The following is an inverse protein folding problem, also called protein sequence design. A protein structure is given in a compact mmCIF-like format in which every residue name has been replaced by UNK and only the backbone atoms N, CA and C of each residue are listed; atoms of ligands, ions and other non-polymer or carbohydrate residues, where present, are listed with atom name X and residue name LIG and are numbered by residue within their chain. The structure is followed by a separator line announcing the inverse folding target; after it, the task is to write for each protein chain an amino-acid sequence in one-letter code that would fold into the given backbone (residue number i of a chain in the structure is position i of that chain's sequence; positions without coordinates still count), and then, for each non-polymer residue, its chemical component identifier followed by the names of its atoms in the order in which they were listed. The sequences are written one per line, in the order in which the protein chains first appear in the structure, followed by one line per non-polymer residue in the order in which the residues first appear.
data_IF_753615911967
#
_entry.id   IF_753615911967
#
_cell.length_a   1.000
_cell.length_b   1.000
_cell.length_c   1.000
_cell.angle_alpha   90.00
_cell.angle_beta   90.00
_cell.angle_gamma   90.00
#
_symmetry.space_group_name_H-M   'P 1'
#
loop_
_entity.id
_entity.type
_entity.pdbx_description
1 polymer ?
#
# COMPACT_ATOMS: atom_id res chain seq x y z
N UNK A 1 -7.29 6.67 31.05
CA UNK A 1 -7.20 5.18 32.12
C UNK A 1 -6.68 5.24 32.73
N UNK A 2 -6.37 4.79 34.08
CA UNK A 2 -5.34 4.41 34.89
C UNK A 2 -5.51 3.05 35.07
N UNK A 3 -4.48 2.38 35.75
CA UNK A 3 -4.34 0.92 36.22
C UNK A 3 -5.06 0.69 37.41
N UNK A 4 -5.89 -0.37 37.19
CA UNK A 4 -6.43 -1.12 38.33
C UNK A 4 -5.52 -1.18 39.40
N UNK A 5 -5.73 -0.98 40.56
CA UNK A 5 -5.61 -1.00 42.00
C UNK A 5 -5.35 -3.17 42.04
N UNK A 6 -6.51 -3.71 41.49
CA UNK A 6 -6.17 -5.42 41.57
C UNK A 6 -6.58 -5.54 40.16
N UNK A 7 -5.75 -6.47 39.31
CA UNK A 7 -6.24 -7.23 38.64
C UNK A 7 -7.39 -7.57 37.86
N UNK A 8 -8.17 -7.22 36.90
CA UNK A 8 -9.16 -7.88 36.54
C UNK A 8 -9.32 -9.30 35.87
N UNK A 9 -9.69 -10.12 35.78
CA UNK A 9 -10.59 -11.41 35.58
C UNK A 9 -10.31 -11.61 34.13
N UNK A 10 -10.05 -12.63 33.43
CA UNK A 10 -9.61 -12.56 32.31
C UNK A 10 -11.20 -12.37 31.74
N UNK A 11 -11.98 -12.65 31.69
CA UNK A 11 -13.41 -12.45 30.50
C UNK A 11 -13.83 -11.11 30.94
N UNK A 12 -13.34 -10.64 32.10
CA UNK A 12 -13.81 -9.16 32.64
C UNK A 12 -12.79 -8.35 31.19
N UNK A 13 -11.47 -8.46 31.04
CA UNK A 13 -10.60 -7.94 29.98
C UNK A 13 -11.10 -8.45 29.07
N UNK A 14 -11.66 -9.22 28.51
CA UNK A 14 -12.19 -9.41 27.14
C UNK A 14 -12.84 -9.26 26.86
N UNK A 15 -14.39 -8.92 27.87
CA UNK A 15 -15.94 -8.36 27.41
C UNK A 15 -15.33 -6.71 27.33
N UNK A 16 -14.61 -6.00 28.18
CA UNK A 16 -14.25 -4.89 27.93
C UNK A 16 -13.45 -4.24 26.32
N UNK A 17 -12.51 -5.32 25.94
CA UNK A 17 -12.08 -5.47 24.86
C UNK A 17 -13.48 -5.34 23.58
N UNK A 18 -14.03 -6.28 24.29
CA UNK A 18 -15.27 -6.44 22.75
C UNK A 18 -16.08 -5.01 22.74
N UNK A 19 -16.74 -4.49 24.09
CA UNK A 19 -16.94 -3.84 23.88
C UNK A 19 -16.55 -2.14 23.22
N UNK A 20 -15.19 -1.83 23.11
CA UNK A 20 -14.19 -0.90 22.50
C UNK A 20 -14.78 -1.02 21.54
N UNK A 21 -15.03 -2.03 20.51
CA UNK A 21 -15.29 -2.26 19.12
C UNK A 21 -16.73 -2.20 18.80
N UNK A 22 -17.50 -1.54 19.36
CA UNK A 22 -19.57 -0.88 19.28
C UNK A 22 -19.09 0.06 17.96
N UNK A 23 -18.25 0.66 17.98
CA UNK A 23 -18.55 1.61 16.57
C UNK A 23 -16.80 1.42 15.42
N UNK A 24 -16.53 0.43 15.74
CA UNK A 24 -15.46 0.17 14.26
C UNK A 24 -16.04 0.11 13.05
N UNK A 25 -15.82 0.40 12.09
CA UNK A 25 -15.44 -0.19 10.35
C UNK A 25 -16.38 -1.62 10.39
N UNK A 26 -17.31 -1.40 9.43
CA UNK A 26 -18.28 -3.06 9.59
C UNK A 26 -17.37 -4.19 8.44
N UNK A 27 -15.94 -4.41 8.65
CA UNK A 27 -15.30 -4.62 6.91
C UNK A 27 -15.79 -6.14 7.05
N UNK A 28 -15.49 -7.04 7.97
CA UNK A 28 -16.55 -8.39 8.13
C UNK A 28 -17.95 -8.40 7.01
N UNK A 29 -18.54 -7.30 7.09
CA UNK A 29 -20.07 -7.48 6.02
C UNK A 29 -19.58 -6.98 4.80
N UNK A 30 -18.15 -6.46 4.57
CA UNK A 30 -17.53 -6.47 3.17
C UNK A 30 -18.08 -4.58 2.86
N UNK A 31 -18.99 -3.96 3.76
CA UNK A 31 -18.63 -2.23 3.79
C UNK A 31 -17.93 -1.16 4.27
N UNK A 32 -16.07 -2.00 3.87
CA UNK A 32 -15.24 -0.85 3.88
C UNK A 32 -14.24 -1.44 2.58
N UNK A 33 -14.12 -0.35 2.14
CA UNK A 33 -13.31 -0.15 0.90
C UNK A 33 -11.50 0.55 1.20
N UNK A 34 -11.18 -0.31 2.06
CA UNK A 34 -9.70 0.03 2.13
C UNK A 34 -9.59 -0.69 4.30
N UNK A 35 -8.30 -0.29 4.69
CA UNK A 35 -8.19 -0.45 5.55
C UNK A 35 -7.72 -2.22 5.99
N UNK A 36 -8.90 -3.04 6.30
CA UNK A 36 -9.05 -4.18 5.73
C UNK A 36 -9.98 -4.80 4.91
N UNK A 37 -8.52 -5.75 4.38
CA UNK A 37 -8.69 -7.11 3.05
C UNK A 37 -8.78 -8.34 3.38
N UNK A 38 -10.46 -8.42 3.01
CA UNK A 38 -11.11 -9.72 3.49
C UNK A 38 -10.62 -11.13 2.54
N UNK A 39 -9.75 -12.32 2.89
CA UNK A 39 -9.36 -13.21 1.82
C UNK A 39 -10.57 -14.23 2.23
N UNK A 40 -11.14 -14.45 3.23
CA UNK A 40 -12.40 -15.39 3.63
C UNK A 40 -11.54 -16.27 4.82
N UNK A 41 -13.22 -16.52 5.49
CA UNK A 41 -12.83 -17.25 6.48
C UNK A 41 -11.41 -18.31 7.03
N UNK A 42 -11.21 -19.17 5.47
CA UNK A 42 -9.98 -19.90 5.52
C UNK A 42 -8.55 -19.34 5.64
N UNK A 43 -8.70 -18.49 5.39
CA UNK A 43 -7.82 -17.30 5.57
C UNK A 43 -7.41 -16.63 6.56
N UNK A 44 -8.34 -16.30 6.90
CA UNK A 44 -8.53 -15.99 8.62
C UNK A 44 -7.65 -16.90 9.78
N UNK A 45 -8.65 -18.17 9.85
CA UNK A 45 -7.85 -19.28 10.32
C UNK A 45 -6.76 -19.53 10.29
N UNK A 46 -5.82 -19.67 9.15
CA UNK A 46 -4.95 -19.96 9.45
C UNK A 46 -3.52 -19.08 9.55
N UNK A 47 -4.32 -17.48 9.28
CA UNK A 47 -3.53 -16.51 9.89
C UNK A 47 -3.58 -16.47 11.34
N UNK A 48 -4.41 -16.56 11.63
CA UNK A 48 -4.16 -16.49 13.42
C UNK A 48 -4.11 -17.27 14.18
N UNK A 49 -4.05 -18.60 13.33
CA UNK A 49 -3.48 -19.95 14.15
C UNK A 49 -1.73 -19.91 14.15
N UNK A 50 -1.39 -19.41 13.01
CA UNK A 50 -0.05 -18.91 13.00
C UNK A 50 0.63 -17.80 13.40
N UNK A 51 -0.31 -16.51 13.59
CA UNK A 51 0.12 -15.48 14.44
C UNK A 51 0.18 -16.00 15.97
N UNK A 52 -0.89 -16.58 16.32
CA UNK A 52 -0.92 -17.31 18.10
C UNK A 52 0.29 -18.33 18.26
N UNK A 53 1.03 -19.04 17.46
CA UNK A 53 2.34 -19.68 17.50
C UNK A 53 3.90 -18.91 17.49
N UNK A 54 3.51 -17.83 17.05
CA UNK A 54 4.62 -16.82 17.14
C UNK A 54 4.36 -15.36 17.57
N UNK A 55 3.40 -15.58 18.41
CA UNK A 55 2.85 -14.14 19.23
C UNK A 55 4.31 -13.70 20.24
N UNK A 56 5.05 -14.19 20.75
CA UNK A 56 6.16 -14.07 21.84
C UNK A 56 7.60 -13.91 21.58
N UNK A 57 7.95 -14.51 20.18
CA UNK A 57 9.26 -14.45 19.31
C UNK A 57 9.55 -13.07 18.66
N UNK A 58 10.62 -13.30 18.93
CA UNK A 58 11.24 -11.88 18.58
C UNK A 58 12.41 -11.86 17.28
N UNK A 59 12.07 -11.10 16.14
CA UNK A 59 12.53 -11.81 15.04
C UNK A 59 14.09 -10.36 15.28
N UNK A 60 13.91 -10.03 16.27
CA UNK A 60 15.62 -9.23 16.56
C UNK A 60 16.50 -9.90 16.19
N UNK A 61 16.51 -11.01 16.79
CA UNK A 61 17.76 -11.91 16.37
C UNK A 61 17.31 -12.91 15.51
N UNK A 62 17.57 -13.48 14.41
CA UNK A 62 17.32 -14.55 13.52
C UNK A 62 18.36 -15.91 13.71
N UNK A 63 19.55 -15.31 14.83
CA UNK A 63 20.54 -16.27 14.88
C UNK A 63 19.74 -17.38 16.13
N UNK A 64 18.92 -16.35 16.65
CA UNK A 64 18.49 -17.26 18.28
C UNK A 64 16.94 -17.93 17.67
N UNK A 65 16.11 -17.32 16.78
CA UNK A 65 14.42 -17.58 16.69
C UNK A 65 15.31 -18.01 15.06
N UNK A 66 15.86 -19.21 14.23
CA UNK A 66 16.11 -19.14 13.23
C UNK A 66 15.23 -19.61 12.08
N UNK A 67 13.84 -19.95 12.81
CA UNK A 67 13.07 -20.10 11.88
C UNK A 67 12.12 -18.52 11.29
N UNK A 68 12.37 -17.55 12.09
CA UNK A 68 11.72 -16.46 11.68
C UNK A 68 12.60 -15.95 10.35
N UNK A 69 14.11 -16.28 10.43
CA UNK A 69 15.00 -16.01 9.33
C UNK A 69 14.59 -17.08 8.26
N UNK A 70 14.01 -18.03 8.59
CA UNK A 70 13.80 -18.62 7.15
C UNK A 70 12.20 -18.41 7.02
N UNK A 71 11.61 -18.26 7.66
CA UNK A 71 9.98 -17.08 7.15
C UNK A 71 10.47 -15.82 6.00
N UNK A 72 11.19 -15.30 6.57
CA UNK A 72 11.74 -13.94 5.63
C UNK A 72 12.51 -14.56 4.51
N UNK A 73 13.04 -15.46 4.45
CA UNK A 73 13.69 -15.71 2.92
C UNK A 73 12.77 -16.11 2.00
N UNK A 74 12.11 -16.89 2.83
CA UNK A 74 10.75 -17.48 1.90
C UNK A 74 9.64 -16.83 1.44
N UNK A 75 9.17 -16.36 2.43
CA UNK A 75 8.52 -14.60 1.87
C UNK A 75 9.30 -13.47 1.11
N UNK A 76 10.35 -13.52 1.12
CA UNK A 76 10.85 -12.56 0.34
C UNK A 76 11.03 -13.18 -1.07
N UNK A 77 11.94 -14.41 -0.82
CA UNK A 77 12.28 -15.11 -2.16
C UNK A 77 11.42 -15.32 -3.28
N UNK A 78 9.51 -16.03 -2.71
CA UNK A 78 8.75 -15.98 -3.49
C UNK A 78 8.25 -14.72 -4.13
N UNK A 79 8.07 -13.82 -3.56
CA UNK A 79 7.76 -12.28 -3.98
C UNK A 79 9.04 -11.64 -5.68
N UNK A 80 9.91 -12.29 -4.65
CA UNK A 80 10.99 -11.75 -5.70
C UNK A 80 11.07 -12.11 -6.61
N UNK A 81 10.58 -13.86 -6.73
CA UNK A 81 10.94 -14.74 -8.26
C UNK A 81 9.13 -14.24 -8.74
N UNK A 82 8.06 -13.64 -8.03
CA UNK A 82 6.96 -13.63 -8.49
C UNK A 82 6.93 -11.91 -9.61
N UNK A 83 7.96 -11.39 -8.85
CA UNK A 83 8.60 -9.86 -9.58
C UNK A 83 9.70 -9.90 -10.41
N UNK A 84 9.94 -11.21 -11.28
CA UNK A 84 10.75 -11.47 -12.34
C UNK A 84 12.44 -11.33 -11.69
N UNK A 85 12.65 -11.08 -10.06
CA UNK A 85 13.66 -10.25 -9.66
C UNK A 85 14.35 -11.72 -9.07
N UNK A 86 15.43 -12.25 -10.70
CA UNK A 86 15.93 -13.42 -9.73
C UNK A 86 17.56 -13.05 -9.29
N UNK A 87 17.66 -12.16 -8.78
CA UNK A 87 18.85 -11.89 -8.08
C UNK A 87 18.39 -10.87 -6.90
N UNK A 88 17.07 -10.38 -6.79
CA UNK A 88 16.53 -9.67 -5.70
C UNK A 88 16.99 -10.58 -4.54
N UNK A 89 17.25 -9.13 -3.65
CA UNK A 89 17.70 -9.30 -2.43
C UNK A 89 16.47 -8.26 -1.15
N UNK A 90 15.82 -8.95 -0.34
CA UNK A 90 14.90 -7.90 0.58
C UNK A 90 14.85 -8.09 1.94
N UNK A 91 13.62 -7.33 2.56
CA UNK A 91 13.01 -7.55 4.05
C UNK A 91 11.96 -7.64 4.25
N UNK A 92 11.43 -7.90 5.16
CA UNK A 92 10.02 -7.93 5.66
C UNK A 92 10.09 -6.72 6.87
N UNK A 93 9.41 -6.03 6.16
CA UNK A 93 9.40 -4.61 7.06
C UNK A 93 7.61 -4.83 7.95
N UNK A 94 7.61 -3.87 8.57
CA UNK A 94 6.41 -3.36 9.50
C UNK A 94 5.01 -3.08 8.54
N UNK A 95 5.20 -3.06 7.19
CA UNK A 95 3.77 -1.51 7.12
C UNK A 95 5.06 -0.84 5.31
N UNK A 96 3.71 -0.70 4.44
CA UNK A 96 4.19 0.14 3.33
C UNK A 96 4.91 1.69 3.80
N UNK A 97 4.89 2.01 4.97
CA UNK A 97 5.30 3.08 4.90
C UNK A 97 7.07 2.64 5.43
N UNK A 98 7.14 1.58 6.08
CA UNK A 98 8.40 1.13 6.50
C UNK A 98 9.35 0.65 5.56
N UNK A 99 9.00 0.24 4.52
CA UNK A 99 9.27 0.06 2.92
C UNK A 99 9.68 1.15 2.54
N UNK A 100 8.90 2.32 2.39
CA UNK A 100 9.37 3.49 1.69
C UNK A 100 10.26 3.99 2.34
N UNK A 101 10.28 3.72 3.63
CA UNK A 101 11.31 4.74 4.24
C UNK A 101 13.05 4.15 4.09
N UNK A 102 12.68 2.89 4.00
CA UNK A 102 13.85 1.88 3.66
C UNK A 102 14.26 2.11 2.03
N UNK A 103 13.36 2.19 1.41
CA UNK A 103 14.09 2.87 -0.13
C UNK A 103 14.67 4.14 0.14
N UNK A 104 14.19 4.94 0.51
CA UNK A 104 14.89 6.38 0.64
C UNK A 104 15.94 6.57 1.21
N UNK A 105 16.06 5.83 2.57
CA UNK A 105 17.63 5.70 3.14
C UNK A 105 18.63 5.19 2.59
N UNK A 106 17.76 3.68 1.36
CA UNK A 106 18.78 3.33 0.57
C UNK A 106 19.32 3.97 -0.27
N UNK A 107 18.13 4.95 -1.31
CA UNK A 107 19.03 5.86 -2.12
C UNK A 107 19.95 6.82 -1.78
N UNK A 108 19.33 7.68 -0.44
CA UNK A 108 20.41 8.38 -0.12
C UNK A 108 21.85 7.78 0.21
N UNK A 109 21.71 6.65 0.97
CA UNK A 109 23.30 6.36 1.39
C UNK A 109 24.23 5.79 0.06
N UNK A 110 23.36 5.13 -1.05
CA UNK A 110 24.07 4.99 -1.80
C UNK A 110 24.46 6.69 -2.74
N UNK A 111 23.93 7.19 -2.89
CA UNK A 111 24.62 8.64 -3.21
C UNK A 111 25.54 9.10 -2.60
N UNK A 112 25.51 9.09 -1.51
CA UNK A 112 26.41 9.51 -0.44
C UNK A 112 27.66 8.20 -1.15
N UNK A 113 28.18 7.29 -0.42
CA UNK A 113 28.92 6.39 -1.12
C UNK A 113 29.94 6.37 -2.74
N UNK A 114 28.76 6.44 -3.21
CA UNK A 114 29.03 6.11 -4.78
C UNK A 114 29.02 7.51 -5.87
N UNK A 115 28.39 8.69 -5.09
CA UNK A 115 28.64 9.81 -5.60
C UNK A 115 28.67 10.99 -5.09
N UNK A 116 29.58 10.47 -3.81
CA UNK A 116 29.79 11.66 -2.89
C UNK A 116 28.83 12.88 -2.64
N UNK A 117 27.67 12.37 -2.38
CA UNK A 117 26.51 13.76 -2.74
C UNK A 117 25.99 13.48 -1.09
N UNK A 118 26.11 14.29 -0.30
CA UNK A 118 25.12 14.57 0.57
C UNK A 118 23.90 15.16 1.05
N UNK A 119 22.95 14.61 0.97
CA UNK A 119 21.61 15.42 0.54
C UNK A 119 20.89 14.84 -0.55
N UNK A 120 20.31 15.47 -0.97
CA UNK A 120 19.70 14.76 -2.57
C UNK A 120 18.40 15.44 -2.83
N UNK A 121 17.76 15.32 -4.16
CA UNK A 121 16.28 15.42 -4.33
C UNK A 121 15.92 13.71 -4.50
N UNK A 122 14.32 13.58 -4.10
CA UNK A 122 13.35 12.93 -4.67
C UNK A 122 12.20 13.03 -5.53
N UNK A 123 12.44 12.94 -6.87
CA UNK A 123 11.12 13.20 -7.69
C UNK A 123 10.43 12.56 -7.96
N UNK A 124 9.03 12.86 -7.65
CA UNK A 124 7.69 12.34 -7.64
C UNK A 124 6.33 12.92 -8.25
N UNK A 125 5.46 12.40 -8.63
CA UNK A 125 4.02 12.87 -8.36
C UNK A 125 3.27 13.10 -7.14
N UNK A 126 2.60 14.35 -7.86
CA UNK A 126 1.84 14.66 -6.79
C UNK A 126 0.87 13.49 -6.31
N UNK A 127 0.56 12.40 -7.20
CA UNK A 127 -0.07 10.96 -6.46
C UNK A 127 0.82 9.95 -5.69
N UNK A 128 1.75 10.54 -5.34
CA UNK A 128 3.14 9.24 -4.53
C UNK A 128 2.57 9.28 -3.31
N UNK A 129 2.95 8.30 -2.84
CA UNK A 129 2.31 8.24 -1.31
C UNK A 129 2.59 9.48 -0.46
N UNK A 130 2.03 9.76 0.63
CA UNK A 130 2.69 10.94 1.66
C UNK A 130 4.00 10.16 2.41
N UNK A 131 4.51 8.65 2.31
CA UNK A 131 5.09 8.40 2.89
C UNK A 131 6.62 8.48 2.40
N UNK A 132 6.34 9.01 1.35
CA UNK A 132 7.94 9.43 0.20
C UNK A 132 8.12 11.07 1.17
N UNK A 133 7.40 11.44 1.31
CA UNK A 133 7.66 13.03 1.61
C UNK A 133 7.91 12.83 3.25
N UNK A 134 7.22 12.22 4.30
CA UNK A 134 7.86 11.84 5.41
C UNK A 134 8.85 11.60 5.62
N UNK A 135 9.31 10.59 4.52
CA UNK A 135 10.90 9.72 4.38
C UNK A 135 11.66 11.04 4.19
N UNK A 136 11.53 11.65 3.22
CA UNK A 136 12.14 13.10 2.79
C UNK A 136 12.82 13.46 3.94
N UNK A 137 11.73 14.17 4.89
CA UNK A 137 11.63 15.00 5.67
C UNK A 137 12.82 14.70 7.01
N UNK A 138 12.76 13.29 7.75
CA UNK A 138 13.48 12.57 8.26
C UNK A 138 14.60 12.00 7.57
N UNK A 139 15.13 11.81 6.11
CA UNK A 139 16.44 11.22 5.91
C UNK A 139 17.23 13.49 5.55
N UNK A 140 16.38 14.39 5.66
CA UNK A 140 17.57 15.65 4.95
C UNK A 140 17.47 15.35 3.56
N UNK A 141 16.21 15.22 2.75
CA UNK A 141 16.31 15.06 1.10
C UNK A 141 15.25 16.22 0.93
N UNK A 142 15.13 16.97 0.00
CA UNK A 142 14.22 17.60 -0.69
C UNK A 142 13.08 16.69 -1.29
N UNK A 143 11.86 17.42 -1.78
CA UNK A 143 11.27 16.88 -2.91
C UNK A 143 10.93 17.80 -3.90
N UNK A 144 10.76 16.76 -5.18
CA UNK A 144 10.53 17.96 -6.12
C UNK A 144 9.23 17.11 -6.74
N UNK A 145 7.77 18.25 -6.76
CA UNK A 145 7.10 17.22 -7.14
C UNK A 145 6.55 17.53 -8.54
N UNK A 146 6.11 16.39 -9.56
CA UNK A 146 5.81 16.59 -10.45
C UNK A 146 4.15 16.70 -11.07
N UNK A 147 3.80 17.41 -11.67
CA UNK A 147 2.29 17.21 -11.79
C UNK A 147 2.01 15.56 -12.73
N UNK A 148 0.33 15.16 -12.46
CA UNK A 148 0.16 14.32 -13.32
C UNK A 148 -0.24 14.67 -14.75
N UNK A 149 -0.19 13.96 -15.58
CA UNK A 149 -1.15 14.16 -17.40
C UNK A 149 -2.46 14.12 -16.92
N UNK A 150 -2.87 14.66 -18.30
CA UNK A 150 -4.55 14.21 -18.27
C UNK A 150 -5.13 13.07 -18.17
N UNK A 151 -4.44 11.99 -17.94
CA UNK A 151 -4.71 10.51 -17.99
C UNK A 151 -4.26 10.18 -16.31
N UNK A 152 -4.25 10.78 -15.78
CA UNK A 152 -3.66 10.70 -13.99
C UNK A 152 -2.12 9.94 -14.11
N UNK A 153 -1.18 9.95 -14.60
CA UNK A 153 -0.35 9.32 -14.58
C UNK A 153 1.07 10.30 -14.25
N UNK A 154 2.10 9.74 -13.31
CA UNK A 154 2.95 11.02 -13.48
C UNK A 154 3.38 11.12 -14.90
N UNK A 155 4.04 12.20 -15.06
CA UNK A 155 3.79 12.88 -16.16
C UNK A 155 5.38 13.14 -16.23
N UNK A 156 5.72 12.46 -17.99
CA UNK A 156 7.30 12.33 -18.47
C UNK A 156 8.16 12.95 -18.49
N UNK A 157 7.58 14.38 -19.19
CA UNK A 157 8.10 15.08 -19.57
C UNK A 157 8.72 16.73 -18.48
N UNK A 158 7.62 16.38 -17.74
CA UNK A 158 7.69 17.29 -16.55
C UNK A 158 8.40 16.65 -15.40
N UNK A 159 9.03 15.21 -15.35
CA UNK A 159 9.92 14.23 -14.81
C UNK A 159 11.49 14.48 -15.30
N UNK A 160 11.13 14.53 -16.46
CA UNK A 160 12.69 14.90 -17.17
C UNK A 160 13.06 16.48 -17.30
N UNK A 161 12.22 17.71 -17.21
CA UNK A 161 12.83 18.81 -16.81
C UNK A 161 12.98 18.87 -15.11
N UNK A 162 12.49 18.24 -14.29
CA UNK A 162 12.65 18.15 -12.72
C UNK A 162 13.77 17.41 -11.99
N UNK A 163 13.98 16.11 -12.60
CA UNK A 163 15.53 15.38 -12.62
C UNK A 163 16.51 16.61 -12.72
N UNK A 164 17.65 16.43 -11.96
CA UNK A 164 19.42 16.72 -12.01
C UNK A 164 20.47 16.22 -11.17
N UNK A 165 21.47 16.40 -11.41
CA UNK A 165 22.85 15.70 -10.57
C UNK A 165 22.43 15.62 -9.40
N UNK A 166 21.75 16.09 -8.53
CA UNK A 166 20.91 16.23 -7.04
C UNK A 166 20.16 14.71 -7.24
N UNK A 167 19.47 14.81 -8.14
CA UNK A 167 18.32 13.12 -7.81
C UNK A 167 18.95 11.96 -7.12
N UNK A 168 18.52 11.54 -6.36
CA UNK A 168 18.82 10.66 -5.53
C UNK A 168 17.91 9.10 -5.84
N UNK A 169 16.27 9.85 -5.97
CA UNK A 169 15.28 8.65 -6.17
C UNK A 169 14.40 9.33 -7.01
N UNK A 170 14.00 8.33 -8.18
CA UNK A 170 12.61 8.74 -8.91
C UNK A 170 11.60 7.71 -8.85
N UNK A 171 10.12 8.28 -8.25
CA UNK A 171 9.31 7.29 -7.89
C UNK A 171 8.61 7.05 -8.47
N UNK A 172 7.84 6.17 -9.03
CA UNK A 172 6.61 5.44 -9.72
C UNK A 172 5.73 5.01 -8.83
N UNK A 173 4.75 4.50 -9.20
CA UNK A 173 3.70 3.65 -8.39
C UNK A 173 2.80 2.80 -9.25
N UNK A 174 2.68 1.53 -8.97
CA UNK A 174 2.02 0.17 -9.82
C UNK A 174 0.76 -0.19 -8.96
N UNK A 175 0.10 0.17 -8.93
CA UNK A 175 -0.73 1.49 -9.02
C UNK A 175 -0.75 2.68 -8.16
N UNK A 176 -0.61 3.64 -8.54
CA UNK A 176 -0.97 4.88 -7.30
C UNK A 176 -2.28 4.64 -6.36
N UNK A 177 -2.22 5.19 -5.13
CA UNK A 177 -3.01 4.83 -4.49
C UNK A 177 -4.43 5.95 -5.02
N UNK A 178 -4.53 7.13 -5.02
CA UNK A 178 -5.54 8.28 -5.71
C UNK A 178 -6.25 7.40 -6.30
N UNK A 179 -5.84 7.26 -7.84
CA UNK A 179 -6.59 6.72 -9.00
C UNK A 179 -6.86 5.37 -9.16
N UNK A 180 -5.55 4.74 -8.87
CA UNK A 180 -5.60 3.57 -9.90
C UNK A 180 -4.88 2.80 -10.62
N UNK A 181 -4.45 4.02 -11.30
CA UNK A 181 -3.19 4.27 -12.36
C UNK A 181 -1.77 3.86 -12.34
N UNK A 182 -1.60 2.83 -13.04
CA UNK A 182 -0.09 2.68 -13.21
C UNK A 182 0.81 3.45 -14.11
N UNK A 183 1.42 4.26 -13.49
CA UNK A 183 2.77 5.11 -13.82
C UNK A 183 3.11 4.77 -15.16
N UNK A 184 4.10 5.54 -15.73
CA UNK A 184 4.81 5.35 -16.95
C UNK A 184 6.44 4.63 -16.03
N UNK A 185 6.37 3.48 -15.77
CA UNK A 185 7.43 3.06 -14.94
C UNK A 185 8.50 2.70 -16.16
N UNK A 186 8.81 2.14 -17.07
CA UNK A 186 9.62 2.23 -18.33
C UNK A 186 10.66 3.41 -18.44
N UNK A 187 9.25 4.61 -18.63
CA UNK A 187 10.22 5.98 -19.01
C UNK A 187 10.88 6.45 -17.91
N UNK A 188 10.10 6.11 -16.74
CA UNK A 188 10.39 7.01 -15.73
C UNK A 188 11.90 6.32 -14.52
N UNK A 189 11.98 4.96 -15.10
CA UNK A 189 13.77 3.94 -14.94
C UNK A 189 14.79 4.88 -15.73
N UNK A 190 14.39 5.05 -16.84
CA UNK A 190 14.99 5.53 -18.42
C UNK A 190 15.63 6.47 -17.56
N UNK A 191 14.99 7.76 -17.07
CA UNK A 191 15.08 9.18 -16.52
C UNK A 191 16.25 9.03 -15.32
N UNK A 192 15.91 8.16 -14.71
CA UNK A 192 16.45 8.14 -13.22
C UNK A 192 17.96 7.39 -13.51
N UNK A 193 18.21 6.44 -14.92
CA UNK A 193 19.24 5.99 -15.44
C UNK A 193 20.12 7.08 -16.44
N UNK A 194 19.75 8.09 -16.41
CA UNK A 194 20.68 9.29 -16.79
C UNK A 194 21.24 10.19 -16.11
N UNK A 195 20.91 9.98 -14.63
CA UNK A 195 21.58 10.65 -13.72
C UNK A 195 22.02 9.98 -12.54
N UNK A 196 22.19 8.61 -12.66
CA UNK A 196 22.45 7.59 -11.70
C UNK A 196 21.43 7.61 -10.52
N UNK A 197 20.45 8.41 -10.63
CA UNK A 197 19.62 7.97 -9.47
C UNK A 197 19.06 6.56 -9.12
N UNK A 198 18.17 6.03 -8.01
CA UNK A 198 17.53 4.89 -7.75
C UNK A 198 16.08 5.25 -8.52
N UNK A 199 15.55 4.43 -9.01
CA UNK A 199 14.26 4.25 -9.41
C UNK A 199 13.59 3.29 -8.58
N UNK A 200 12.46 3.79 -7.46
CA UNK A 200 11.32 2.97 -7.07
C UNK A 200 10.34 2.99 -7.46
N UNK A 201 9.72 2.00 -7.35
CA UNK A 201 8.07 1.41 -7.90
C UNK A 201 7.60 0.96 -6.53
N UNK A 202 6.41 1.91 -5.90
CA UNK A 202 5.49 1.71 -5.09
C UNK A 202 4.35 0.81 -5.55
N UNK A 203 4.87 -0.59 -5.32
CA UNK A 203 3.55 -1.55 -5.32
C UNK A 203 3.09 -2.02 -3.94
N UNK A 204 2.79 -1.06 -3.50
CA UNK A 204 2.43 -1.69 -2.18
C UNK A 204 0.64 -1.56 -1.77
N UNK A 205 0.34 -1.48 -3.19
CA UNK A 205 -1.38 -1.70 -3.32
C UNK A 205 -1.59 -2.95 -5.06
N UNK A 206 -0.04 -2.98 -5.64
CA UNK A 206 -0.16 -3.60 -6.68
C UNK A 206 0.60 -5.26 -6.42
N UNK A 207 1.46 -4.95 -5.69
CA UNK A 207 2.13 -5.84 -5.53
C UNK A 207 1.94 -7.51 -5.60
N UNK A 208 0.78 -7.55 -5.04
CA UNK A 208 -0.20 -8.90 -4.72
C UNK A 208 -1.60 -9.17 -6.22
N UNK A 209 -1.21 -8.27 -6.89
CA UNK A 209 -2.65 -8.08 -7.76
C UNK A 209 -2.52 -8.18 -9.18
N UNK A 210 -1.32 -7.17 -9.44
CA UNK A 210 -0.65 -7.23 -10.82
C UNK A 210 -0.31 -8.46 -11.64
N UNK A 211 0.68 -9.81 -10.67
CA UNK A 211 1.59 -10.33 -11.21
C UNK A 211 0.46 -11.51 -11.58
N UNK A 212 -0.81 -11.96 -10.52
CA UNK A 212 -1.48 -12.37 -10.41
C UNK A 212 -3.15 -11.87 -12.16
N UNK A 213 -3.27 -10.74 -12.19
CA UNK A 213 -3.71 -10.24 -13.50
C UNK A 213 -3.12 -10.89 -14.56
N UNK A 214 -1.71 -10.48 -14.69
CA UNK A 214 -1.10 -11.21 -16.03
C UNK A 214 -1.04 -12.70 -16.13
N UNK A 215 -1.09 -13.72 -15.03
CA UNK A 215 -1.13 -14.47 -14.84
C UNK A 215 -2.61 -15.11 -15.59
N UNK A 216 -4.12 -14.32 -15.20
CA UNK A 216 -4.68 -14.14 -15.59
C UNK A 216 -5.25 -14.33 -17.30
N UNK A 217 -3.93 -13.61 -17.47
CA UNK A 217 -4.20 -12.90 -19.26
C UNK A 217 -4.38 -11.76 -19.63
N UNK A 218 -4.84 -11.00 -18.17
CA UNK A 218 -5.27 -9.57 -18.23
C UNK A 218 -3.58 -8.52 -18.48
N UNK A 219 -4.54 -7.06 -19.19
CA UNK A 219 -3.23 -6.65 -20.21
C UNK A 219 -2.31 -5.82 -18.76
N UNK A 220 -1.44 -6.05 -18.21
CA UNK A 220 -0.71 -5.39 -17.14
C UNK A 220 0.57 -4.68 -17.75
N UNK A 221 0.45 -3.16 -17.81
CA UNK A 221 1.75 -2.32 -17.79
C UNK A 221 3.34 -3.10 -17.32
N UNK A 222 4.38 -2.66 -17.83
CA UNK A 222 5.60 -3.02 -17.75
C UNK A 222 5.74 -2.06 -16.44
N UNK A 223 6.06 -3.12 -14.66
CA UNK A 223 6.48 -2.27 -13.87
C UNK A 223 7.10 -2.77 -12.54
N UNK A 224 7.84 -3.91 -13.08
CA UNK A 224 8.65 -5.12 -12.28
C UNK A 224 10.12 -5.01 -12.59
N UNK A 225 10.43 -6.03 -12.04
CA UNK A 225 11.77 -5.98 -12.16
C UNK A 225 12.57 -6.61 -13.72
N UNK A 226 11.39 -6.56 -14.98
CA UNK A 226 11.73 -7.04 -16.01
C UNK A 226 11.87 -5.58 -16.40
N UNK A 227 11.77 -4.68 -15.82
CA UNK A 227 12.03 -2.96 -16.15
C UNK A 227 13.74 -3.16 -15.79
N UNK A 228 14.14 -2.64 -17.14
CA UNK A 228 15.44 -1.68 -16.52
C UNK A 228 15.76 -0.61 -16.18
N UNK A 229 16.29 -0.45 -15.34
CA UNK A 229 15.98 0.74 -14.48
C UNK A 229 16.13 0.55 -12.64
N UNK A 230 14.68 -0.28 -12.40
CA UNK A 230 14.18 -0.38 -11.37
C UNK A 230 15.02 -0.88 -10.41
N UNK A 231 15.27 -0.07 -9.47
CA UNK A 231 16.25 -0.85 -8.59
C UNK A 231 15.94 -1.10 -7.10
N UNK A 232 14.55 -1.06 -6.54
CA UNK A 232 13.48 -0.99 -5.63
C UNK A 232 11.98 -1.51 -5.95
N UNK A 233 11.36 -1.93 -5.04
CA UNK A 233 10.19 -2.01 -5.03
C UNK A 233 9.82 -2.86 -3.79
N UNK A 234 8.65 -1.86 -3.05
CA UNK A 234 7.63 -1.95 -2.16
C UNK A 234 6.17 -2.65 -1.98
N UNK A 235 5.96 -3.70 -1.38
CA UNK A 235 4.76 -4.27 -1.99
C UNK A 235 4.19 -4.77 -0.18
N UNK A 236 3.00 -4.71 0.16
CA UNK A 236 2.45 -5.13 1.42
C UNK A 236 1.70 -6.36 1.03
N UNK A 237 1.95 -7.00 2.14
CA UNK A 237 1.93 -8.26 2.12
C UNK A 237 0.57 -8.31 3.23
N UNK A 238 0.18 -7.81 4.06
CA UNK A 238 -0.79 -6.94 4.18
C UNK A 238 -2.13 -6.39 3.65
N UNK A 239 -2.04 -6.38 2.56
CA UNK A 239 -3.09 -5.34 1.58
C UNK A 239 -3.89 -6.75 1.24
N UNK A 240 -3.60 -6.89 -0.14
CA UNK A 240 -4.19 -7.60 -1.15
C UNK A 240 -3.33 -9.40 -1.19
N UNK A 241 -2.49 -9.70 -0.22
CA UNK A 241 -1.57 -10.45 0.29
C UNK A 241 -2.55 -11.56 1.31
N UNK A 242 -3.70 -10.42 1.63
CA UNK A 242 -4.36 -11.07 3.00
C UNK A 242 -3.97 -11.12 4.37
N UNK A 243 -2.68 -10.75 4.59
CA UNK A 243 -1.85 -11.44 5.90
C UNK A 243 -2.44 -9.95 7.17
N UNK A 244 -2.57 -10.22 8.57
CA UNK A 244 -2.84 -9.14 8.76
C UNK A 244 -1.08 -8.18 9.47
N UNK A 245 -2.02 -7.33 9.47
CA UNK A 245 -1.25 -5.89 9.48
C UNK A 245 0.36 -5.69 10.28
N UNK A 246 0.97 -5.65 10.00
CA UNK A 246 2.57 -5.74 10.57
C UNK A 246 3.27 -6.93 9.51
N UNK A 247 3.00 -6.42 7.81
CA UNK A 247 3.47 -7.65 6.95
C UNK A 247 3.99 -6.75 5.55
N UNK A 248 4.65 -6.15 5.04
CA UNK A 248 4.98 -5.49 4.13
C UNK A 248 6.38 -6.06 3.76
N UNK A 249 7.16 -5.55 2.62
CA UNK A 249 8.26 -6.55 2.01
C UNK A 249 9.05 -4.95 1.21
N UNK A 250 10.21 -4.97 1.53
CA UNK A 250 11.11 -4.11 0.25
C UNK A 250 11.91 -5.24 -0.36
N UNK A 251 12.22 -5.13 -1.65
CA UNK A 251 13.04 -5.87 -2.65
C UNK A 251 14.07 -4.78 -3.13
N UNK A 252 15.13 -5.01 -2.93
CA UNK A 252 16.24 -4.41 -4.13
C UNK A 252 16.81 -5.36 -5.05
N UNK A 253 16.65 -4.59 -6.15
CA UNK A 253 17.38 -5.72 -7.49
C UNK A 253 18.22 -6.66 -7.10
N UNK A 254 19.63 -6.62 -6.26
CA UNK A 254 20.52 -7.24 -6.35
C UNK A 254 20.87 -7.26 -4.50
N UNK A 255 21.88 -7.84 -4.12
CA UNK A 255 22.42 -7.85 -2.83
C UNK A 255 23.30 -6.22 -2.46
N UNK A 256 24.09 -6.32 -3.56
CA UNK A 256 24.82 -5.22 -3.14
C UNK A 256 23.96 -3.74 -3.28
N UNK A 257 22.99 -3.36 -4.00
CA UNK A 257 21.98 -2.31 -3.77
C UNK A 257 21.41 -2.22 -2.31
N UNK A 258 21.25 -3.82 -1.84
CA UNK A 258 20.11 -3.82 -0.67
C UNK A 258 21.09 -3.52 0.56
N UNK A 259 22.82 -3.94 0.42
CA UNK A 259 23.70 -3.60 1.26
C UNK A 259 23.26 -1.80 2.24
N UNK A 260 22.88 -1.00 1.07
CA UNK A 260 22.94 0.56 1.50
C UNK A 260 21.50 1.11 2.29
N UNK A 261 20.69 -0.52 2.36
CA UNK A 261 19.53 -0.17 3.37
C UNK A 261 19.79 -0.31 5.05
N UNK A 262 20.92 -1.41 5.18
CA UNK A 262 21.44 -1.82 6.70
C UNK A 262 22.05 -0.21 6.98
N UNK A 263 21.83 -0.32 8.23
CA UNK A 263 22.77 0.60 9.06
C UNK A 263 23.92 -0.35 10.17
N UNK A 264 24.71 0.07 9.89
CA UNK A 264 25.95 -0.70 10.90
C UNK A 264 26.45 -0.01 12.29
N UNK A 265 27.01 -0.12 13.18
CA UNK A 265 27.82 0.61 14.48
C UNK A 265 28.18 -0.38 15.00
N UNK A 266 29.76 0.36 14.93
CA UNK A 266 31.34 -1.47 15.94
C UNK A 266 31.17 -0.71 17.02
N UNK A 267 31.12 0.51 17.24
CA UNK A 267 31.55 1.25 18.72
C UNK A 267 30.87 0.99 20.04
N UNK A 268 29.43 0.32 19.79
CA UNK A 268 28.54 0.11 20.87
C UNK A 268 28.89 -0.95 21.62
N UNK A 269 29.00 -0.23 23.31
CA UNK A 269 29.33 -1.46 23.96
C UNK A 269 28.67 -2.39 24.07
N UNK A 270 27.35 -3.24 23.70
CA UNK A 270 26.87 -3.74 23.40
C UNK A 270 27.15 -5.12 22.51
N UNK A 271 28.13 -4.15 21.38
CA UNK A 271 28.57 -5.06 20.86
C UNK A 271 28.38 -4.92 19.03
N UNK A 272 28.16 -5.48 17.57
CA UNK A 272 28.06 -4.98 16.65
C UNK A 272 27.12 -5.23 16.35
N UNK A 273 26.49 -4.01 15.56
CA UNK A 273 25.37 -3.56 15.85
C UNK A 273 25.03 -3.27 14.29
N UNK A 274 24.06 -4.00 13.39
CA UNK A 274 23.17 -3.84 12.08
C UNK A 274 21.65 -3.77 11.98
N UNK A 275 21.17 -3.11 11.59
CA UNK A 275 19.51 -3.07 10.96
C UNK A 275 19.52 -2.61 10.16
N UNK A 276 18.13 -3.93 9.64
CA UNK A 276 18.02 -3.40 7.58
C UNK A 276 16.85 -2.73 7.95
N UNK A 277 16.38 -2.46 9.82
CA UNK A 277 14.83 -1.89 9.57
C UNK A 277 15.27 -0.75 10.05
N UNK A 278 13.90 -0.30 10.34
CA UNK A 278 13.70 1.64 11.22
C UNK A 278 13.39 0.99 12.59
N UNK A 279 12.68 -0.38 12.88
CA UNK A 279 12.56 -1.03 13.81
C UNK A 279 13.80 -2.08 14.61
N UNK A 280 13.97 -1.76 16.43
CA UNK A 280 14.87 -2.46 16.65
C UNK A 280 14.03 -4.25 16.87
N UNK A 281 13.04 -4.60 18.04
CA UNK A 281 12.89 -5.82 18.12
C UNK A 281 11.05 -5.16 16.93
N UNK A 282 10.92 -6.91 16.69
CA UNK A 282 9.74 -6.87 15.81
C UNK A 282 9.19 -8.49 16.20
N UNK A 283 7.56 -8.29 16.26
CA UNK A 283 6.82 -9.42 16.56
C UNK A 283 7.10 -10.65 14.88
N UNK A 284 7.34 -11.93 15.51
CA UNK A 284 7.33 -12.71 14.83
C UNK A 284 5.88 -13.19 14.42
N UNK A 285 4.85 -12.88 15.04
CA UNK A 285 3.52 -13.48 14.53
C UNK A 285 2.98 -12.87 13.42
N UNK A 286 2.96 -11.52 12.50
CA UNK A 286 2.85 -11.28 11.31
C UNK A 286 3.81 -11.61 10.55
N UNK A 287 4.84 -11.96 10.60
CA UNK A 287 5.89 -12.85 9.83
C UNK A 287 5.21 -14.31 9.35
N UNK A 288 4.85 -14.93 10.74
CA UNK A 288 4.04 -16.26 10.12
C UNK A 288 3.14 -16.71 9.82
N UNK A 289 2.46 -15.33 10.31
CA UNK A 289 0.81 -15.16 9.36
C UNK A 289 0.92 -15.16 8.07
N UNK A 290 1.76 -13.95 7.72
CA UNK A 290 2.13 -13.51 5.92
C UNK A 290 2.16 -14.97 5.17
N UNK A 291 3.73 -15.46 5.92
CA UNK A 291 3.72 -16.71 5.44
C UNK A 291 2.81 -17.98 5.09
N UNK A 292 2.08 -17.97 6.54
CA UNK A 292 1.08 -19.54 6.41
C UNK A 292 -0.09 -18.97 5.37
N UNK A 293 0.00 -17.64 5.10
CA UNK A 293 -1.54 -17.80 4.07
C UNK A 293 -0.76 -17.40 2.77
N UNK A 294 0.32 -17.17 2.61
CA UNK A 294 1.27 -17.22 1.37
C UNK A 294 1.24 -18.69 0.59
N UNK A 295 1.40 -19.84 1.79
CA UNK A 295 1.18 -21.29 1.81
C UNK A 295 -0.27 -21.86 1.54
N UNK A 296 -0.76 -21.27 2.25
CA UNK A 296 -2.34 -21.68 2.20
C UNK A 296 -3.06 -21.39 0.74
N UNK A 297 -2.87 -20.29 0.38
CA UNK A 297 -3.40 -19.82 -0.71
C UNK A 297 -2.51 -20.48 -2.26
N UNK A 298 -1.01 -20.31 -2.26
CA UNK A 298 -0.67 -20.68 -3.46
C UNK A 298 -0.98 -19.45 -4.59
N UNK A 299 -0.23 -20.59 -6.06
CA UNK A 299 -0.83 -19.48 -6.58
C UNK A 299 -2.03 -19.28 -7.11
N UNK A 300 -2.79 -20.39 -6.84
CA UNK A 300 -3.88 -20.58 -7.55
C UNK A 300 -5.41 -19.72 -6.58
N UNK A 301 -4.90 -19.88 -5.50
CA UNK A 301 -5.69 -19.14 -4.25
C UNK A 301 -5.98 -17.59 -5.15
N UNK A 302 -4.17 -17.25 -4.86
CA UNK A 302 -4.15 -16.04 -5.07
C UNK A 302 -4.88 -15.40 -6.79
N UNK A 303 -4.89 -16.16 -7.73
CA UNK A 303 -5.26 -16.06 -8.87
C UNK A 303 -6.98 -15.90 -9.07
N UNK A 304 -7.47 -17.09 -8.08
CA UNK A 304 -9.15 -16.84 -7.47
C UNK A 304 -9.20 -15.29 -7.01
N UNK A 305 -8.41 -15.37 -5.69
CA UNK A 305 -9.05 -14.34 -5.12
C UNK A 305 -9.01 -12.62 -6.12
N UNK A 306 -8.10 -12.95 -6.95
CA UNK A 306 -7.32 -11.85 -7.55
C UNK A 306 -8.48 -11.55 -8.82
N UNK A 307 -9.41 -11.98 -9.54
CA UNK A 307 -10.34 -12.73 -10.36
C UNK A 307 -11.54 -12.16 -9.79
N UNK A 308 -12.34 -12.54 -8.68
CA UNK A 308 -13.59 -12.18 -8.25
C UNK A 308 -12.95 -10.63 -7.86
N UNK A 309 -11.43 -10.07 -7.24
CA UNK A 309 -11.45 -8.39 -6.46
C UNK A 309 -11.42 -7.84 -8.14
N UNK A 310 -11.06 -7.97 -9.34
CA UNK A 310 -10.94 -7.62 -10.42
C UNK A 310 -12.57 -7.36 -10.73
N UNK A 311 -13.18 -8.44 -11.19
CA UNK A 311 -14.64 -8.85 -12.01
C UNK A 311 -15.73 -7.54 -11.14
N UNK A 312 -15.28 -7.35 -9.65
CA UNK A 312 -15.65 -6.47 -8.40
C UNK A 312 -15.66 -5.07 -8.86
N UNK A 313 -14.28 -5.17 -8.54
CA UNK A 313 -14.11 -3.73 -9.38
C UNK A 313 -14.80 -2.86 -10.84
N UNK A 314 -14.42 -3.80 -11.28
CA UNK A 314 -14.91 -3.88 -13.03
C UNK A 314 -16.17 -3.15 -13.14
N UNK A 315 -17.10 -4.59 -12.48
CA UNK A 315 -18.82 -3.91 -11.95
C UNK A 315 -18.87 -3.02 -11.23
N UNK A 316 -17.93 -2.71 -10.33
CA UNK A 316 -18.39 -1.23 -9.38
C UNK A 316 -18.15 -0.10 -10.71
N UNK A 317 -16.88 -0.18 -11.05
CA UNK A 317 -16.39 1.16 -12.65
C UNK A 317 -17.52 1.20 -12.99
N UNK A 318 -18.42 0.20 -13.97
CA UNK A 318 -19.16 0.56 -14.71
C UNK A 318 -20.84 0.94 -14.01
N UNK A 319 -20.54 0.55 -13.01
CA UNK A 319 -21.73 0.13 -12.26
C UNK A 319 -21.52 2.29 -11.77
N UNK A 320 -21.49 2.62 -11.15
CA UNK A 320 -20.44 4.01 -11.35
C UNK A 320 -20.83 5.20 -12.10
N UNK A 321 -20.02 4.78 -12.96
CA UNK A 321 -20.36 5.41 -14.58
C UNK A 321 -21.86 5.47 -15.16
N UNK A 322 -22.51 4.30 -14.71
CA UNK A 322 -24.18 4.76 -14.69
C UNK A 322 -24.94 4.96 -14.28
N UNK A 323 -24.43 6.10 -13.13
CA UNK A 323 -25.42 6.51 -11.93
C UNK A 323 -25.19 8.29 -12.58
N UNK A 324 -26.21 8.64 -13.24
CA UNK A 324 -26.62 10.03 -13.60
C UNK A 324 -25.53 11.36 -12.15
N UNK A 325 -24.93 11.80 -12.49
CA UNK A 325 -24.23 12.71 -12.06
C UNK A 325 -22.64 12.10 -11.03
N UNK A 326 -22.48 10.58 -11.62
CA UNK A 326 -21.33 10.38 -11.23
C UNK A 326 -19.96 10.17 -12.40
N UNK A 327 -18.79 10.43 -11.67
CA UNK A 327 -18.11 9.41 -12.43
C UNK A 327 -16.74 9.07 -11.90
N UNK A 328 -15.41 8.37 -12.69
CA UNK A 328 -14.37 8.01 -12.03
C UNK A 328 -13.06 8.71 -12.59
N UNK A 329 -12.63 8.71 -11.81
CA UNK A 329 -10.89 10.14 -12.13
C UNK A 329 -9.87 9.17 -12.45
N UNK A 330 -9.89 9.46 -13.63
CA UNK A 330 -8.77 8.62 -14.62
C UNK A 330 -9.94 7.34 -15.50
N UNK A 331 -8.68 6.40 -15.76
CA UNK A 331 -9.21 5.11 -16.36
C UNK A 331 -8.30 3.62 -15.33
N UNK A 332 -9.04 3.31 -13.96
CA UNK A 332 -8.35 2.52 -12.98
C UNK A 332 -8.15 1.44 -13.60
N UNK A 333 -6.54 0.55 -13.26
CA UNK A 333 -6.35 -0.41 -14.58
C UNK A 333 -6.25 -1.54 -13.33
N UNK A 334 -6.14 -1.72 -11.94
CA UNK A 334 -6.43 -2.42 -10.61
C UNK A 334 -8.02 -2.71 -9.72
N UNK A 335 -7.34 -2.67 -8.87
CA UNK A 335 -8.64 -3.08 -7.77
C UNK A 335 -8.95 -1.54 -6.88
N UNK A 336 -8.30 -0.48 -7.71
CA UNK A 336 -8.99 1.05 -6.62
C UNK A 336 -9.53 2.32 -7.83
N UNK A 337 -10.23 2.62 -7.11
CA UNK A 337 -10.68 3.52 -8.02
C UNK A 337 -11.34 4.97 -7.18
N UNK A 338 -11.51 6.37 -7.91
CA UNK A 338 -12.10 7.31 -7.27
C UNK A 338 -13.14 7.79 -8.21
N UNK A 339 -13.71 8.01 -7.10
CA UNK A 339 -15.59 8.44 -7.30
C UNK A 339 -15.79 9.54 -7.38
N UNK A 340 -16.22 10.58 -8.49
CA UNK A 340 -16.19 11.77 -8.40
C UNK A 340 -17.62 12.72 -9.27
N UNK A 341 -17.79 13.58 -8.67
CA UNK A 341 -18.72 14.31 -9.35
C UNK A 341 -18.66 14.28 -11.19
N UNK A 342 -19.56 14.06 -12.25
CA UNK A 342 -19.11 14.34 -13.57
C UNK A 342 -18.96 15.66 -13.60
N UNK A 343 -18.25 15.83 -14.92
CA UNK A 343 -18.52 17.08 -15.36
C UNK A 343 -19.65 17.96 -15.94
N UNK A 344 -19.74 19.44 -14.55
CA UNK A 344 -21.27 19.76 -15.42
C UNK A 344 -22.52 19.52 -14.40
N UNK A 345 -22.34 18.28 -12.93
CA UNK A 345 -22.93 18.36 -12.32
C UNK A 345 -22.38 19.08 -10.75
N UNK A 346 -21.18 19.91 -11.36
CA UNK A 346 -20.38 20.64 -9.96
C UNK A 346 -21.58 21.42 -8.66
N UNK A 347 -22.50 21.93 -9.49
CA UNK A 347 -23.25 22.94 -8.93
C UNK A 347 -24.63 22.13 -7.96
N UNK A 348 -24.55 21.11 -8.60
CA UNK A 348 -26.10 20.58 -8.59
C UNK A 348 -25.62 18.79 -7.66
N UNK A 349 -24.40 18.56 -7.04
CA UNK A 349 -23.93 17.42 -6.65
C UNK A 349 -22.63 17.87 -5.72
N UNK A 350 -22.40 17.20 -4.64
CA UNK A 350 -21.07 17.44 -4.06
C UNK A 350 -20.68 15.85 -3.68
N UNK A 351 -19.94 15.33 -4.12
CA UNK A 351 -19.14 13.77 -3.81
C UNK A 351 -18.96 13.75 -2.32
N UNK A 352 -18.67 14.87 -1.57
CA UNK A 352 -18.73 14.39 -0.06
C UNK A 352 -20.10 14.40 1.05
N UNK A 353 -20.74 15.08 0.67
CA UNK A 353 -22.75 14.94 0.94
C UNK A 353 -22.87 13.48 0.80
N UNK A 354 -22.74 13.16 -0.87
CA UNK A 354 -23.11 11.64 -0.96
C UNK A 354 -22.23 10.59 -0.41
N UNK A 355 -20.93 10.88 0.15
CA UNK A 355 -19.85 10.18 1.13
C UNK A 355 -20.88 10.33 2.73
N UNK A 356 -21.39 11.36 2.99
CA UNK A 356 -22.14 11.49 4.41
C UNK A 356 -23.21 10.83 4.45
N UNK A 357 -24.03 10.19 3.04
CA UNK A 357 -24.94 9.72 3.23
C UNK A 357 -24.69 8.07 3.03
N UNK A 358 -23.62 7.77 1.94
CA UNK A 358 -23.34 6.61 2.21
C UNK A 358 -22.78 5.74 3.97
N UNK A 359 -22.14 7.03 4.52
CA UNK A 359 -21.45 6.60 5.60
C UNK A 359 -22.39 6.49 6.79
N UNK A 360 -24.24 7.35 6.71
CA UNK A 360 -25.02 7.15 7.15
C UNK A 360 -26.01 5.42 6.90
N UNK A 361 -25.25 4.81 5.90
CA UNK A 361 -25.86 3.54 5.64
C UNK A 361 -24.89 2.59 5.88
N UNK A 362 -23.62 3.02 6.67
CA UNK A 362 -22.99 1.91 7.26
C UNK A 362 -21.66 1.83 6.62
N UNK A 363 -21.43 2.56 5.14
CA UNK A 363 -20.43 2.22 4.09
C UNK A 363 -19.29 3.12 4.70
N UNK A 364 -17.80 2.73 4.43
CA UNK A 364 -16.65 3.21 4.87
C UNK A 364 -15.90 3.50 3.40
N UNK A 365 -15.63 4.68 2.92
CA UNK A 365 -14.83 5.23 1.99
C UNK A 365 -13.82 6.29 2.31
N UNK A 366 -12.93 6.07 2.11
CA UNK A 366 -11.91 7.46 1.98
C UNK A 366 -12.20 9.05 1.66
N UNK A 367 -11.54 9.89 1.72
CA UNK A 367 -11.92 11.23 0.65
C UNK A 367 -10.88 11.91 0.31
N UNK A 368 -10.82 12.42 -0.68
CA UNK A 368 -9.75 12.93 -1.36
C UNK A 368 -9.73 14.20 -2.32
N UNK A 369 -9.10 14.74 -2.23
CA UNK A 369 -9.21 15.84 -2.81
C UNK A 369 -8.12 16.37 -4.43
N UNK A 370 -8.66 17.10 -5.21
CA UNK A 370 -7.91 16.74 -6.59
C UNK A 370 -7.64 15.99 -7.52
N UNK A 371 -9.36 15.46 -8.07
CA UNK A 371 -10.11 16.40 -7.37
C UNK A 371 -10.61 15.55 -6.35
N UNK A 372 -11.82 16.30 -5.70
CA UNK A 372 -12.85 15.58 -4.96
C UNK A 372 -13.54 14.74 -4.98
N UNK A 373 -13.27 13.61 -4.66
CA UNK A 373 -13.74 11.84 -4.79
C UNK A 373 -13.51 11.34 -3.57
N UNK A 374 -14.19 10.10 -3.30
CA UNK A 374 -14.41 8.84 -2.62
C UNK A 374 -13.53 7.89 -3.15
N UNK A 375 -12.64 7.92 -2.47
CA UNK A 375 -11.97 6.31 -2.51
C UNK A 375 -12.11 5.25 -2.47
N UNK A 376 -12.14 4.23 -3.54
CA UNK A 376 -12.39 2.89 -3.09
C UNK A 376 -11.24 1.36 -3.45
N UNK A 377 -10.69 1.28 -2.47
CA UNK A 377 -10.09 -0.19 -2.45
C UNK A 377 -10.67 -1.27 -2.74
N UNK A 378 -11.29 -2.18 -3.96
CA UNK A 378 -12.00 -3.11 -4.15
C UNK A 378 -10.94 -4.32 -3.53
N UNK A 379 -11.55 -5.30 -3.25
CA UNK A 379 -11.28 -6.55 -1.99
C UNK A 379 -12.10 -7.62 -2.51
N UNK A 380 -11.70 -8.99 -2.25
CA UNK A 380 -12.57 -10.59 -3.06
C UNK A 380 -13.85 -10.02 -1.73
N UNK A 381 -13.92 -9.93 -0.03
CA UNK A 381 -14.53 -8.96 0.10
C UNK A 381 -16.08 -8.19 0.39
N UNK A 382 -15.84 -7.06 -0.77
CA UNK A 382 -16.73 -6.38 -1.58
C UNK A 382 -17.38 -7.12 -2.64
N UNK A 383 -17.27 -8.19 -2.77
CA UNK A 383 -17.78 -8.73 -3.79
C UNK A 383 -19.55 -9.46 -3.34
N UNK A 384 -19.46 -9.97 -2.68
CA UNK A 384 -21.22 -10.43 -2.25
C UNK A 384 -22.05 -9.10 -2.19
N UNK A 385 -21.95 -7.98 -1.97
CA UNK A 385 -22.48 -6.64 -1.24
C UNK A 385 -22.28 -5.84 -2.68
N UNK A 386 -21.35 -5.96 -3.45
CA UNK A 386 -21.44 -4.63 -4.70
C UNK A 386 -22.51 -4.22 -5.17
N UNK A 387 -24.05 -4.98 -5.74
CA UNK A 387 -25.08 -4.61 -6.34
C UNK A 387 -25.68 -3.78 -5.17
N UNK A 388 -25.99 -4.56 -3.83
CA UNK A 388 -25.93 -3.41 -2.44
C UNK A 388 -25.06 -2.14 -2.19
N UNK A 389 -24.03 -2.08 -2.30
CA UNK A 389 -23.47 -0.96 -2.81
C UNK A 389 -23.54 0.53 -3.89
N UNK A 390 -23.98 -0.18 -5.34
CA UNK A 390 -24.37 0.80 -6.32
C UNK A 390 -25.66 1.07 -5.99
N UNK A 391 -27.02 0.23 -5.26
CA UNK A 391 -27.97 0.98 -5.30
C UNK A 391 -28.04 2.04 -3.55
N UNK A 392 -27.35 1.95 -2.46
CA UNK A 392 -26.88 2.49 -2.19
C UNK A 392 -26.29 3.87 -1.94
N UNK A 393 -25.35 3.78 -3.64
CA UNK A 393 -24.94 4.87 -4.35
C UNK A 393 -25.43 5.72 -4.97
N UNK A 394 -27.20 5.30 -5.91
CA UNK A 394 -27.48 5.58 -6.70
C UNK A 394 -28.73 6.37 -5.48
N UNK A 395 -28.89 5.75 -4.56
CA UNK A 395 -29.82 6.07 -3.37
C UNK A 395 -29.48 7.70 -3.19
N UNK A 396 -27.89 7.51 -2.44
CA UNK A 396 -27.31 8.77 -1.90
C UNK A 396 -27.00 9.59 -2.70
N UNK A 397 -26.62 9.81 -4.04
CA UNK A 397 -26.99 10.45 -5.20
C UNK A 397 -28.44 11.19 -5.24
N UNK A 398 -29.70 10.88 -5.10
CA UNK A 398 -30.75 11.31 -5.32
C UNK A 398 -30.84 12.30 -4.18
N UNK A 399 -31.19 11.65 -2.62
CA UNK A 399 -30.87 12.27 -1.43
C UNK A 399 -30.15 13.79 -1.32
N UNK A 400 -28.92 13.78 -1.94
CA UNK A 400 -28.10 14.78 -1.98
C UNK A 400 -28.23 15.76 -2.90
N UNK A 401 -29.25 15.72 -3.90
CA UNK A 401 -28.97 16.73 -4.83
C UNK A 401 -28.82 18.06 -4.29
N UNK A 402 -28.58 19.20 -4.79
CA UNK A 402 -28.39 20.25 -4.21
C UNK A 402 -27.77 20.64 -2.36
N UNK A 403 -27.25 19.29 -1.53
CA UNK A 403 -26.56 19.45 -0.74
C UNK A 403 -25.57 20.08 -0.82
N UNK A 404 -24.58 20.31 0.11
CA UNK A 404 -23.40 20.24 0.53
C UNK A 404 -22.81 20.01 1.56
N UNK A 405 -21.55 19.30 1.63
CA UNK A 405 -21.58 18.52 2.79
C UNK A 405 -21.00 19.47 3.97
N UNK A 406 -21.01 19.16 5.13
CA UNK A 406 -20.85 20.33 6.13
C UNK A 406 -19.41 20.18 6.71
N UNK A 407 -18.41 18.41 6.75
CA UNK A 407 -17.14 18.49 6.99
C UNK A 407 -16.67 17.90 5.55
N UNK A 408 -15.61 19.05 5.22
CA UNK A 408 -14.55 18.56 3.73
C UNK A 408 -13.31 17.88 4.10
N UNK A 409 -13.09 17.73 5.25
CA UNK A 409 -11.67 16.98 5.36
C UNK A 409 -11.68 15.36 4.94
N UNK A 410 -9.96 15.94 4.65
CA UNK A 410 -9.62 14.49 3.19
C UNK A 410 -8.66 13.48 4.88
N UNK A 411 -8.89 13.19 5.62
CA UNK A 411 -7.80 12.85 6.59
C UNK A 411 -7.94 11.50 6.13
N UNK A 412 -6.19 10.69 5.65
CA UNK A 412 -6.07 9.64 5.66
C UNK A 412 -5.19 8.93 6.60
N UNK A 413 -5.13 9.83 7.65
CA UNK A 413 -4.99 9.17 9.04
C UNK A 413 -5.04 10.13 9.85
N UNK A 414 -5.92 9.56 11.40
CA UNK A 414 -6.38 10.39 12.36
C UNK A 414 -4.91 11.01 12.97
N UNK A 415 -5.17 12.08 13.66
CA UNK A 415 -4.39 12.91 14.66
C UNK A 415 -5.75 12.72 16.20
N UNK A 416 -5.22 11.90 17.02
CA UNK A 416 -6.21 11.84 18.02
C UNK A 416 -6.18 13.42 19.02
#
# INVERSE_FOLDING_TARGET
MSLPETGRSHDEVLGALDALRTDDARWQDGRTFGLVYDGGPEVHAIAEAAAAMYLHENALNTLAIPSLGQIQREVVGAMAELLHGHDAAGFMTSGGTESILMAVKAARERARAERDLDGGDIVLSDTAHAAFHKAAHYFGLDTVIVPVGDDYRCDVDATADAISERTVLVVGSAPQYPHGVIDPIPELAALAGEVDANMHVDACMGGFVLPFMERLGEPVRPWDFRVDGVTTISLDVHKLGYAPKGASIILHRDKISRRFQTYTFDAWKGGFYASPSMQGTRSGAPMAAAWAVMQRLGIDGYERLTRTTIDTARTLQAGVRAIDGLDLVGEPEAQLMAIRVQAGWEDRLDVFAVGDALGRRGWYLDRQHDPDSLHATVSNGNAPIAAQFLADLAASVTETLGDRAENRSTSYATLE
#
